data_IF_865138967670
#
_entry.id   IF_865138967670
#
_cell.length_a   1.000
_cell.length_b   1.000
_cell.length_c   1.000
_cell.angle_alpha   90.00
_cell.angle_beta   90.00
_cell.angle_gamma   90.00
#
_symmetry.space_group_name_H-M   'P 1'
#
loop_
_entity.id
_entity.type
_entity.pdbx_description
1 polymer ?
#
# COMPACT_ATOMS: atom_id res chain seq x y z
N UNK A 1 -1.31 8.34 -31.02
CA UNK A 1 -1.69 7.84 -29.67
C UNK A 1 -0.64 6.73 -30.08
N UNK A 2 0.23 7.01 -28.77
CA UNK A 2 1.70 6.45 -28.77
C UNK A 2 1.48 5.27 -27.95
N UNK A 3 1.48 3.84 -27.96
CA UNK A 3 1.36 2.79 -27.21
C UNK A 3 2.55 2.45 -26.18
N UNK A 4 1.91 3.20 -25.02
CA UNK A 4 3.10 2.96 -23.55
C UNK A 4 4.07 1.33 -23.80
N UNK A 5 5.27 1.54 -24.34
CA UNK A 5 6.12 0.26 -24.27
C UNK A 5 6.17 -0.28 -22.83
N UNK A 6 5.52 -0.85 -22.47
CA UNK A 6 5.53 -1.52 -20.87
C UNK A 6 6.79 -1.88 -21.10
N UNK A 7 7.29 -1.85 -19.50
CA UNK A 7 8.68 -2.14 -18.97
C UNK A 7 9.29 -3.81 -19.83
N UNK A 8 10.39 -3.71 -21.04
CA UNK A 8 10.74 -4.68 -21.60
C UNK A 8 10.75 -5.91 -20.21
N UNK A 9 9.78 -7.02 -20.71
CA UNK A 9 9.68 -8.07 -19.75
C UNK A 9 11.01 -9.51 -19.07
N UNK A 10 12.21 -8.58 -19.96
CA UNK A 10 13.44 -9.45 -19.92
C UNK A 10 14.46 -8.72 -18.86
N UNK A 11 14.21 -7.86 -18.06
CA UNK A 11 14.96 -7.58 -16.73
C UNK A 11 14.80 -8.29 -15.20
N UNK A 12 15.39 -8.97 -14.90
CA UNK A 12 14.75 -9.44 -13.54
C UNK A 12 14.94 -8.61 -12.36
N UNK A 13 13.40 -8.37 -11.84
CA UNK A 13 13.85 -7.59 -10.68
C UNK A 13 14.23 -8.06 -9.71
N UNK A 14 15.45 -7.21 -8.96
CA UNK A 14 16.03 -7.83 -7.94
C UNK A 14 15.74 -8.57 -7.09
N UNK A 15 16.25 -9.78 -6.85
CA UNK A 15 15.46 -10.90 -6.21
C UNK A 15 15.37 -10.34 -3.96
N UNK A 16 15.52 -8.82 -3.83
CA UNK A 16 15.09 -8.63 -2.93
C UNK A 16 13.33 -8.32 -3.29
N UNK A 17 12.70 -8.65 -4.00
CA UNK A 17 11.28 -8.86 -3.97
C UNK A 17 10.93 -9.97 -3.12
N UNK A 18 10.88 -10.35 -1.84
CA UNK A 18 9.93 -10.57 -0.67
C UNK A 18 9.34 -10.31 -0.02
N UNK A 19 7.85 -10.12 -0.95
CA UNK A 19 6.35 -9.71 -0.29
C UNK A 19 6.61 -9.06 1.37
N UNK A 20 6.52 -7.51 1.33
CA UNK A 20 6.50 -6.68 2.79
C UNK A 20 5.83 -5.46 2.07
N UNK A 21 4.85 -4.93 2.54
CA UNK A 21 3.52 -3.57 2.30
C UNK A 21 5.05 -2.60 2.15
N UNK A 22 6.14 -2.63 2.39
CA UNK A 22 7.05 -1.52 2.90
C UNK A 22 7.65 -1.11 1.02
N UNK A 23 7.82 -2.53 0.92
CA UNK A 23 8.72 -2.57 -0.64
C UNK A 23 7.93 -1.91 -1.73
N UNK A 24 6.37 -2.73 -1.46
CA UNK A 24 5.77 -2.14 -2.95
C UNK A 24 5.53 -0.52 -3.07
N UNK A 25 5.56 -0.11 -2.10
CA UNK A 25 5.77 1.77 -1.63
C UNK A 25 6.93 2.38 -2.36
N UNK A 26 7.70 1.60 -2.38
CA UNK A 26 9.29 1.99 -2.55
C UNK A 26 9.35 2.50 -4.34
N UNK A 27 8.75 0.69 -4.39
CA UNK A 27 8.81 0.65 -6.07
C UNK A 27 7.53 1.08 -6.78
N UNK A 28 6.76 1.89 -6.43
CA UNK A 28 5.68 2.65 -6.82
C UNK A 28 6.05 4.36 -7.10
N UNK A 29 7.02 4.49 -5.67
CA UNK A 29 7.28 5.96 -5.52
C UNK A 29 8.90 6.13 -6.75
N UNK A 30 9.51 4.36 -6.63
CA UNK A 30 10.74 4.65 -7.93
C UNK A 30 9.91 4.78 -9.36
N UNK A 31 9.11 3.96 -10.17
CA UNK A 31 8.92 3.58 -11.12
C UNK A 31 7.49 4.22 -11.63
N UNK A 32 6.52 3.92 -11.55
CA UNK A 32 4.65 4.35 -11.02
C UNK A 32 5.01 6.05 -11.03
N UNK A 33 5.19 6.58 -10.34
CA UNK A 33 4.59 8.22 -9.61
C UNK A 33 5.31 9.33 -10.63
N UNK A 34 6.83 8.82 -11.10
CA UNK A 34 7.52 9.71 -11.96
C UNK A 34 7.08 9.81 -13.51
N UNK A 35 6.41 8.45 -13.87
CA UNK A 35 5.69 8.12 -14.89
C UNK A 35 4.51 9.13 -15.05
N UNK A 36 3.62 8.81 -14.19
CA UNK A 36 2.33 9.63 -13.73
C UNK A 36 2.71 11.07 -13.93
N UNK A 37 3.44 11.51 -13.03
CA UNK A 37 3.99 12.99 -13.55
C UNK A 37 4.42 13.74 -14.78
N UNK A 38 5.44 12.91 -15.39
CA UNK A 38 5.54 13.39 -16.99
C UNK A 38 4.36 13.24 -18.03
N UNK A 39 3.35 12.50 -17.58
CA UNK A 39 2.46 12.14 -18.71
C UNK A 39 1.49 13.02 -18.12
N UNK A 40 1.46 13.97 -16.94
CA UNK A 40 0.37 14.79 -16.13
C UNK A 40 -0.92 13.94 -15.62
N UNK A 41 -0.51 12.98 -15.46
CA UNK A 41 -2.09 11.48 -14.81
C UNK A 41 -2.22 11.84 -13.55
N UNK A 42 -3.63 12.59 -13.25
CA UNK A 42 -3.83 12.59 -12.08
C UNK A 42 -3.94 11.64 -11.32
N UNK A 43 -3.57 11.34 -10.26
CA UNK A 43 -3.56 10.38 -9.04
C UNK A 43 -4.41 11.07 -7.98
N UNK A 44 -5.71 9.96 -7.27
CA UNK A 44 -6.49 10.63 -6.41
C UNK A 44 -6.25 9.10 -5.55
N UNK A 45 -5.78 9.59 -4.00
CA UNK A 45 -5.23 8.18 -3.55
C UNK A 45 -6.77 8.50 -2.56
N UNK A 46 -7.69 7.44 -2.34
CA UNK A 46 -8.93 7.27 -1.62
C UNK A 46 -8.67 6.11 -0.31
N UNK A 47 -9.14 6.64 1.07
CA UNK A 47 -9.22 5.78 1.90
C UNK A 47 -10.36 5.66 2.61
N UNK A 48 -10.70 5.08 3.38
CA UNK A 48 -12.20 4.57 4.34
C UNK A 48 -11.85 5.26 5.58
N UNK A 49 -13.09 5.98 6.05
CA UNK A 49 -12.69 6.62 7.70
C UNK A 49 -13.08 5.70 8.37
N UNK A 50 -13.25 4.67 8.18
CA UNK A 50 -14.06 3.71 9.36
C UNK A 50 -14.40 2.02 9.04
N UNK A 51 -14.85 1.10 9.90
CA UNK A 51 -15.22 -0.14 9.30
C UNK A 51 -16.19 -0.18 8.98
N UNK A 52 -17.62 0.44 9.17
CA UNK A 52 -19.29 0.52 9.14
C UNK A 52 -19.30 0.95 7.25
N UNK A 53 -20.26 0.04 6.91
CA UNK A 53 -20.96 0.62 5.39
C UNK A 53 -21.25 1.99 5.43
N UNK A 54 -21.76 2.73 6.67
CA UNK A 54 -21.95 3.94 6.55
C UNK A 54 -21.09 5.01 6.54
N UNK A 55 -19.83 4.85 7.10
CA UNK A 55 -18.52 5.55 7.20
C UNK A 55 -17.86 5.60 5.78
N UNK A 56 -17.67 6.80 5.70
CA UNK A 56 -17.19 7.37 4.31
C UNK A 56 -15.53 7.28 3.58
N UNK A 57 -14.90 7.74 2.53
CA UNK A 57 -14.00 7.43 2.28
C UNK A 57 -13.82 9.48 2.16
N UNK A 58 -12.66 9.20 2.57
CA UNK A 58 -11.54 10.48 2.36
C UNK A 58 -10.93 10.42 1.41
N UNK A 59 -10.88 11.89 0.89
CA UNK A 59 -9.53 11.97 -0.49
C UNK A 59 -8.66 12.25 -0.05
N UNK A 60 -7.29 11.37 0.03
CA UNK A 60 -5.68 11.71 0.55
C UNK A 60 -5.65 12.66 -0.50
N UNK A 61 -4.20 12.48 -1.09
CA UNK A 61 -3.46 13.79 -2.56
C UNK A 61 -4.13 13.20 -3.34
N UNK A 62 -4.43 14.44 -3.69
CA UNK A 62 -4.96 14.41 -5.18
C UNK A 62 -4.08 15.17 -5.89
N UNK A 63 -3.45 15.28 -7.19
CA UNK A 63 -2.79 15.63 -7.72
C UNK A 63 -1.74 15.25 -8.75
N UNK A 64 -1.56 16.39 -10.39
CA UNK A 64 -0.94 15.56 -11.15
C UNK A 64 0.80 15.31 -11.00
N UNK A 65 0.89 15.68 -9.75
CA UNK A 65 2.06 15.94 -9.26
C UNK A 65 2.69 14.99 -8.64
N UNK A 66 2.30 13.71 -8.18
CA UNK A 66 2.35 12.90 -6.79
C UNK A 66 3.92 12.31 -6.65
N UNK A 67 4.15 13.01 -5.42
CA UNK A 67 5.62 12.64 -5.16
C UNK A 67 6.07 11.57 -3.92
N UNK A 68 4.57 11.20 -3.69
CA UNK A 68 4.70 9.63 -2.50
C UNK A 68 3.39 9.50 -2.22
N UNK A 69 3.43 8.41 -2.56
CA UNK A 69 2.43 6.83 -1.74
C UNK A 69 1.97 7.03 0.01
N UNK A 70 0.60 7.83 0.08
CA UNK A 70 0.36 7.31 1.74
C UNK A 70 -0.10 6.14 1.33
N UNK A 71 0.45 5.15 2.23
CA UNK A 71 0.13 3.64 3.06
C UNK A 71 -0.66 3.73 3.92
N UNK A 72 -1.18 4.57 4.83
CA UNK A 72 -2.24 4.69 5.79
C UNK A 72 -3.43 5.56 5.46
N UNK A 73 -4.54 5.18 5.72
CA UNK A 73 -5.67 6.73 5.59
C UNK A 73 -5.83 6.69 7.05
N UNK A 74 -7.40 7.01 7.68
CA UNK A 74 -7.73 7.25 9.29
C UNK A 74 -8.21 6.19 9.54
N UNK A 75 -8.34 5.33 9.03
CA UNK A 75 -9.01 3.55 9.43
C UNK A 75 -8.37 2.71 8.42
N UNK A 76 -7.88 1.79 8.80
CA UNK A 76 -7.11 0.19 7.99
C UNK A 76 -8.03 -1.10 8.68
N UNK A 77 -7.55 -1.79 8.05
CA UNK A 77 -7.81 -3.37 8.59
C UNK A 77 -7.37 -3.51 9.46
N UNK A 78 -6.00 -3.44 10.00
CA UNK A 78 -4.82 -3.58 10.83
C UNK A 78 -5.71 -2.96 12.26
N UNK A 79 -6.15 -1.51 12.07
CA UNK A 79 -6.56 -1.12 13.67
C UNK A 79 -7.74 -1.77 13.77
N UNK A 80 -9.00 -1.83 12.64
CA UNK A 80 -9.81 -2.77 12.82
C UNK A 80 -9.16 -4.34 14.26
N UNK A 81 -8.66 -4.99 13.42
CA UNK A 81 -8.44 -6.27 13.63
C UNK A 81 -7.75 -6.56 14.93
N UNK A 82 -7.04 -4.76 15.45
CA UNK A 82 -6.31 -4.82 16.73
C UNK A 82 -7.43 -4.51 17.71
N UNK A 83 -8.35 -3.82 17.29
CA UNK A 83 -9.70 -3.64 17.94
C UNK A 83 -10.41 -5.24 18.84
N UNK A 84 -10.67 -5.85 18.40
CA UNK A 84 -10.88 -7.10 18.36
C UNK A 84 -9.86 -8.61 18.97
N UNK A 85 -8.26 -7.92 19.41
CA UNK A 85 -7.52 -8.60 19.55
C UNK A 85 -6.98 -9.88 18.80
N UNK A 86 -7.13 -9.42 17.60
CA UNK A 86 -6.66 -10.13 16.50
C UNK A 86 -5.48 -9.16 15.74
N UNK A 87 -4.62 -10.07 14.65
CA UNK A 87 -3.55 -8.72 13.82
C UNK A 87 -3.85 -9.31 12.27
N UNK A 88 -3.69 -8.64 11.28
CA UNK A 88 -3.85 -9.18 10.14
C UNK A 88 -2.36 -9.99 10.10
N UNK A 89 -2.51 -11.73 9.32
CA UNK A 89 -1.72 -12.14 8.62
C UNK A 89 -0.76 -12.07 7.95
N UNK A 90 0.07 -11.72 8.41
CA UNK A 90 1.24 -11.84 7.43
C UNK A 90 2.31 -12.85 6.99
N UNK A 91 2.17 -12.70 5.82
CA UNK A 91 3.41 -13.52 5.27
C UNK A 91 4.44 -13.78 5.47
N UNK A 92 4.79 -14.32 7.06
CA UNK A 92 5.73 -14.54 7.56
C UNK A 92 5.68 -15.24 8.46
N UNK A 93 6.16 -14.58 9.79
CA UNK A 93 5.71 -15.05 11.45
C UNK A 93 4.21 -15.09 11.52
N UNK A 94 3.90 -16.51 11.88
CA UNK A 94 2.61 -17.25 11.62
C UNK A 94 1.49 -16.76 13.21
N UNK A 95 1.85 -15.42 13.22
CA UNK A 95 1.12 -14.59 14.94
C UNK A 95 -0.51 -14.25 14.28
N UNK A 96 -1.50 -14.94 14.43
CA UNK A 96 -3.23 -14.83 14.25
C UNK A 96 -3.74 -13.76 15.27
N UNK A 97 -3.23 -13.47 16.40
CA UNK A 97 -3.51 -13.00 17.92
C UNK A 97 -2.78 -12.11 18.37
N UNK A 98 -2.98 -10.88 19.10
CA UNK A 98 -1.65 -10.48 20.12
C UNK A 98 -1.62 -11.22 21.11
N UNK A 99 -2.39 -11.64 21.82
CA UNK A 99 -1.82 -12.76 23.05
C UNK A 99 -1.04 -13.78 22.64
N UNK A 100 -0.26 -14.10 21.19
CA UNK A 100 0.45 -15.02 21.16
C UNK A 100 1.63 -14.39 20.59
N UNK A 101 1.68 -12.89 20.54
CA UNK A 101 2.91 -12.18 20.70
C UNK A 101 3.56 -12.18 21.16
N UNK A 102 3.27 -12.18 22.71
CA UNK A 102 4.26 -11.82 23.99
C UNK A 102 4.56 -13.44 24.61
N UNK A 103 4.23 -14.10 23.78
CA UNK A 103 4.78 -15.53 23.70
C UNK A 103 6.31 -16.29 23.06
N UNK A 104 7.77 -15.42 23.42
CA UNK A 104 8.83 -15.74 22.83
C UNK A 104 9.56 -14.42 23.08
N UNK A 105 10.55 -14.75 23.78
CA UNK A 105 11.97 -14.75 23.81
C UNK A 105 12.90 -15.28 23.21
#
# INVERSE_FOLDING_TARGET
MGVWPGPKRSEPLPRAVRRTRRHCRLLIEEFPLPLLREHGVRLIQLARTGNLREEEFTVLPDSRHPEQLLVRGPWTLRDDLESVGTVPQQAGTRTCLLAKSSIGD
#
